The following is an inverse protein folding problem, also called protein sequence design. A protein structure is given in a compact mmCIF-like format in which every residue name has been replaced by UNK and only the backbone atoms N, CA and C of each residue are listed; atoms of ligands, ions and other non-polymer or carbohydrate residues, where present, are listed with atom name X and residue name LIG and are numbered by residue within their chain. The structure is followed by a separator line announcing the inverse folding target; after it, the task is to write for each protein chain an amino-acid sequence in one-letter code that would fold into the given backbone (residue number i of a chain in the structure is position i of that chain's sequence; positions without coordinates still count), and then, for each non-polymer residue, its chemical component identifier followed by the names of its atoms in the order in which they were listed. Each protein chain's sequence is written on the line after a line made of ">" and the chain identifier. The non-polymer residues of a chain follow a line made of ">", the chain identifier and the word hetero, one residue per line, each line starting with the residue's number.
data_IF_378630765270
#
_entry.id   IF_378630765270
#
_cell.length_a   1.000
_cell.length_b   1.000
_cell.length_c   1.000
_cell.angle_alpha   90.00
_cell.angle_beta   90.00
_cell.angle_gamma   90.00
#
_symmetry.space_group_name_H-M   'P 1'
#
loop_
_entity.id
_entity.type
_entity.pdbx_description
1 polymer ?
#
# COMPACT_ATOMS: atom_id res chain seq x y z
N UNK A 1 10.92 8.08 13.21
CA UNK A 1 11.18 7.42 12.36
C UNK A 1 11.35 8.28 11.29
N UNK A 2 12.37 7.72 10.15
CA UNK A 2 12.08 8.47 8.85
C UNK A 2 11.49 7.58 7.46
N UNK A 3 11.78 8.53 6.45
CA UNK A 3 10.28 7.50 5.18
C UNK A 3 11.44 6.32 4.42
N UNK A 4 12.65 6.21 4.52
CA UNK A 4 13.06 5.28 4.44
C UNK A 4 12.74 4.28 5.42
N UNK A 5 13.00 4.50 6.93
CA UNK A 5 12.72 3.30 8.03
C UNK A 5 10.70 2.83 7.52
N UNK A 6 10.63 3.77 7.49
CA UNK A 6 8.58 3.41 7.31
C UNK A 6 8.46 2.78 5.79
N UNK A 7 9.23 3.08 4.79
CA UNK A 7 9.26 2.04 3.89
C UNK A 7 10.01 0.78 3.62
N UNK A 8 10.89 0.88 4.42
CA UNK A 8 11.56 -0.44 4.86
C UNK A 8 10.90 -1.30 5.33
N UNK A 9 10.22 -1.11 6.70
CA UNK A 9 9.29 -1.87 7.27
C UNK A 9 8.39 -2.21 6.46
N UNK A 10 7.32 -1.33 5.99
CA UNK A 10 6.75 -1.74 5.03
C UNK A 10 7.08 -2.69 3.60
N UNK A 11 8.01 -2.44 3.45
CA UNK A 11 8.10 -3.36 2.23
C UNK A 11 8.59 -5.16 3.01
N UNK A 12 9.03 -5.06 3.78
CA UNK A 12 9.36 -6.03 4.60
C UNK A 12 8.27 -7.19 5.26
N UNK A 13 7.40 -6.65 5.70
CA UNK A 13 6.16 -7.08 6.40
C UNK A 13 5.13 -7.51 5.46
N UNK A 14 4.74 -6.53 4.20
CA UNK A 14 4.10 -7.10 3.22
C UNK A 14 4.34 -7.44 2.02
N UNK A 15 5.82 -7.79 1.93
CA UNK A 15 6.63 -8.68 0.94
C UNK A 15 7.06 -7.58 -0.49
N UNK A 16 6.68 -6.69 -0.31
CA UNK A 16 6.98 -5.56 -1.14
C UNK A 16 8.52 -5.24 -1.49
N UNK A 17 8.83 -4.43 -3.24
CA UNK A 17 10.36 -4.15 -3.23
C UNK A 17 10.09 -2.48 -3.13
N UNK A 18 11.08 -1.76 -2.53
CA UNK A 18 11.16 -0.21 -2.94
C UNK A 18 11.77 0.01 -4.16
N UNK A 19 11.23 0.51 -4.80
CA UNK A 19 11.86 1.10 -6.23
C UNK A 19 12.73 2.01 -6.66
N UNK A 20 12.26 2.87 -5.82
CA UNK A 20 13.09 4.17 -5.26
C UNK A 20 12.65 5.27 -4.17
N UNK A 21 14.09 5.84 -4.13
CA UNK A 21 14.10 6.83 -3.15
C UNK A 21 13.89 8.26 -3.54
N UNK A 22 13.49 8.89 -4.04
CA UNK A 22 13.76 10.09 -4.37
C UNK A 22 12.98 11.74 -4.36
N UNK A 23 13.42 12.25 -4.26
CA UNK A 23 12.76 13.98 -3.38
C UNK A 23 11.93 13.79 -1.89
N UNK A 24 12.55 12.97 -1.23
CA UNK A 24 11.78 12.73 0.27
C UNK A 24 10.21 11.35 -0.19
N UNK A 25 10.33 10.77 -1.19
CA UNK A 25 9.11 10.24 -1.29
C UNK A 25 9.87 8.34 -1.76
N UNK A 26 9.13 7.59 -1.29
CA UNK A 26 9.71 5.79 -1.38
C UNK A 26 8.55 5.37 -2.16
N UNK A 27 8.66 5.03 -3.18
CA UNK A 27 7.91 4.25 -4.33
C UNK A 27 8.37 2.43 -3.78
N UNK A 28 7.06 2.05 -3.40
CA UNK A 28 7.02 0.49 -3.34
C UNK A 28 5.89 -0.13 -4.22
N UNK A 29 6.35 -1.52 -4.76
CA UNK A 29 5.51 -1.95 -5.68
C UNK A 29 5.34 -3.66 -5.37
N UNK A 30 4.47 -4.47 -5.30
CA UNK A 30 4.50 -5.49 -4.93
C UNK A 30 3.13 -5.81 -5.05
N UNK A 31 2.62 -7.34 -5.73
CA UNK A 31 1.23 -7.88 -5.20
C UNK A 31 0.57 -7.54 -5.82
N UNK A 32 0.35 -6.65 -7.46
CA UNK A 32 -0.46 -6.06 -8.16
C UNK A 32 -0.83 -4.61 -7.64
N UNK A 33 -0.28 -4.25 -6.45
CA UNK A 33 -0.31 -3.07 -6.00
C UNK A 33 0.93 -2.03 -6.27
N UNK A 34 0.84 -0.47 -5.94
CA UNK A 34 1.77 0.66 -6.02
C UNK A 34 1.74 0.91 -5.18
N UNK A 35 2.64 1.81 -4.34
CA UNK A 35 2.78 2.58 -2.71
C UNK A 35 3.65 3.62 -2.99
N UNK A 36 3.08 4.78 -2.84
CA UNK A 36 4.00 6.15 -2.47
C UNK A 36 4.34 6.36 -0.46
N UNK A 37 5.11 6.53 -0.12
CA UNK A 37 4.69 7.01 1.38
C UNK A 37 6.03 7.92 0.89
N UNK A 38 4.93 9.44 1.82
CA UNK A 38 5.74 10.78 1.55
C UNK A 38 5.57 11.84 2.62
N UNK A 39 6.01 13.00 2.68
CA UNK A 39 6.16 13.86 3.77
C UNK A 39 4.57 14.17 3.82
N UNK A 40 3.81 14.35 5.01
CA UNK A 40 2.41 15.20 5.17
C UNK A 40 2.74 15.71 6.88
N UNK A 41 2.62 16.77 6.84
CA UNK A 41 2.51 17.87 7.69
C UNK A 41 3.43 17.27 9.04
N UNK A 42 4.48 17.28 9.41
CA UNK A 42 4.96 16.98 9.82
C UNK A 42 5.26 15.44 10.35
N UNK A 43 4.29 14.55 9.81
CA UNK A 43 5.16 13.05 9.48
C UNK A 43 5.02 12.89 7.78
N UNK A 44 3.87 12.00 7.86
CA UNK A 44 4.25 10.94 6.91
C UNK A 44 2.14 10.58 6.14
N UNK A 45 2.62 10.26 4.78
CA UNK A 45 1.23 9.63 4.37
C UNK A 45 1.64 8.30 3.51
N UNK A 46 0.86 7.39 3.24
CA UNK A 46 1.12 6.63 2.47
C UNK A 46 -0.03 6.27 1.54
N UNK A 47 0.21 6.51 -0.06
CA UNK A 47 -0.85 6.83 -0.87
C UNK A 47 -0.81 4.82 -1.62
N UNK A 48 -1.88 4.16 -1.56
CA UNK A 48 -1.90 2.43 -1.95
C UNK A 48 -3.05 2.78 -3.55
N UNK A 49 -1.70 2.51 -4.63
CA UNK A 49 -2.67 2.69 -5.90
C UNK A 49 -2.94 0.81 -6.50
N UNK A 50 -4.14 0.45 -6.40
CA UNK A 50 -4.34 -0.39 -7.38
C UNK A 50 -4.97 -0.31 -8.79
N UNK A 51 -4.71 -1.25 -10.10
CA UNK A 51 -5.20 -1.22 -11.00
C UNK A 51 -6.72 -1.23 -10.99
N UNK A 52 -7.21 -0.65 -11.55
CA UNK A 52 -8.76 -0.32 -11.76
C UNK A 52 -9.41 0.45 -10.75
N UNK A 53 -8.72 1.13 -9.53
CA UNK A 53 -9.28 1.30 -8.45
C UNK A 53 -8.94 2.85 -7.96
N UNK A 54 -10.20 3.45 -7.51
CA UNK A 54 -9.60 4.81 -6.76
C UNK A 54 -8.17 4.60 -5.70
N UNK A 55 -7.89 5.27 -5.52
CA UNK A 55 -6.29 5.68 -4.40
C UNK A 55 -6.63 5.88 -3.33
N UNK A 56 -6.21 4.90 -2.47
CA UNK A 56 -6.35 4.99 -0.94
C UNK A 56 -5.51 5.44 0.03
N UNK A 57 -5.53 6.56 0.63
CA UNK A 57 -4.70 7.02 1.84
C UNK A 57 -4.93 7.12 2.93
N UNK A 58 -3.19 6.58 4.08
CA UNK A 58 -3.29 6.69 5.20
C UNK A 58 -2.43 7.92 5.43
N UNK A 59 -2.45 8.03 6.79
CA UNK A 59 -1.69 9.35 7.42
C UNK A 59 -1.34 8.91 9.04
N UNK A 60 -0.27 8.91 9.05
CA UNK A 60 0.74 9.40 10.60
C UNK A 60 0.36 8.18 11.63
N UNK A 61 -0.22 6.89 10.59
CA UNK A 61 -0.99 5.28 11.58
C UNK A 61 0.62 4.78 12.12
N UNK A 62 0.10 3.93 13.20
CA UNK A 62 1.47 3.40 13.77
C UNK A 62 1.45 2.02 12.55
N UNK A 63 2.54 1.78 12.65
CA UNK A 63 2.94 0.89 11.09
C UNK A 63 2.07 -0.47 11.04
N UNK A 64 2.19 -0.85 12.02
CA UNK A 64 1.45 -2.11 12.48
C UNK A 64 -0.02 -2.54 11.99
N UNK A 65 -0.43 -1.12 12.62
CA UNK A 65 -1.92 -0.99 11.87
C UNK A 65 -2.32 -1.03 10.47
N UNK A 66 -1.33 0.24 10.26
CA UNK A 66 -1.33 0.18 8.68
C UNK A 66 -1.04 -0.84 7.58
N UNK A 67 -0.06 -1.94 8.47
CA UNK A 67 0.01 -3.03 7.51
C UNK A 67 -1.36 -4.30 7.82
N UNK A 68 -1.80 -4.23 9.04
CA UNK A 68 -2.84 -5.19 8.94
C UNK A 68 -4.32 -4.41 8.31
N UNK A 69 -4.49 -3.04 8.16
CA UNK A 69 -5.22 -2.14 7.29
C UNK A 69 -5.34 -2.39 5.64
N UNK A 70 -3.93 -2.65 5.20
CA UNK A 70 -3.19 -2.93 3.93
C UNK A 70 -3.38 -4.00 3.76
N UNK A 71 -3.08 -4.94 4.23
CA UNK A 71 -3.06 -6.86 4.62
C UNK A 71 -5.05 -6.93 4.25
N UNK A 72 -5.42 -6.58 5.19
CA UNK A 72 -7.17 -6.12 4.74
C UNK A 72 -7.82 -5.94 3.65
N UNK A 73 -7.39 -4.82 2.95
CA UNK A 73 -7.80 -4.06 1.41
C UNK A 73 -7.25 -4.94 0.55
N UNK A 74 -6.19 -5.63 0.74
CA UNK A 74 -5.55 -6.45 -0.59
C UNK A 74 -6.25 -7.34 -0.69
N UNK A 75 -6.54 -8.49 0.75
CA UNK A 75 -7.46 -9.61 0.33
C UNK A 75 -8.84 -9.34 -0.06
N UNK A 76 -9.61 -8.19 0.53
CA UNK A 76 -10.76 -8.08 0.08
C UNK A 76 -10.91 -7.97 -1.66
N UNK A 77 -10.13 -6.72 -2.00
CA UNK A 77 -9.64 -6.76 -2.98
C UNK A 77 -9.07 -7.68 -4.09
N UNK A 78 -8.29 -8.47 -3.90
CA UNK A 78 -7.85 -9.65 -4.03
C UNK A 78 -9.24 -10.80 -4.30
N UNK A 79 -10.03 -10.51 -3.37
CA UNK A 79 -10.86 -12.19 -3.52
C UNK A 79 -12.27 -11.96 -4.31
N UNK A 80 -12.03 -10.27 -5.29
CA UNK A 80 -13.23 -9.89 -6.03
C UNK A 80 -13.06 -10.53 -7.57
N UNK A 81 -12.01 -11.05 -7.93
CA UNK A 81 -12.07 -11.70 -9.25
C UNK A 81 -12.38 -13.40 -9.27
N UNK A 82 -12.87 -13.83 -8.09
CA UNK A 82 -13.13 -15.07 -8.38
C UNK A 82 -15.15 -15.82 -8.45
N UNK A 83 -15.41 -14.17 -8.48
CA UNK A 83 -17.05 -14.29 -7.59
C UNK A 83 -18.30 -14.05 -8.75
N UNK A 84 -17.77 -13.54 -9.91
CA UNK A 84 -18.41 -12.65 -11.06
C UNK A 84 -18.37 -13.45 -12.24
N UNK A 85 -18.65 -14.65 -12.29
CA UNK A 85 -18.58 -15.66 -13.35
C UNK A 85 -19.96 -16.61 -13.76
N UNK A 86 -20.39 -16.53 -12.40
CA UNK A 86 -21.66 -18.05 -12.43
C UNK A 86 -22.93 -17.07 -12.00
N UNK A 87 -23.35 -16.67 -13.06
CA UNK A 87 -24.80 -16.38 -13.13
C UNK A 87 -24.62 -15.52 -14.32
N UNK A 88 -25.10 -15.62 -15.44
CA UNK A 88 -26.15 -15.77 -16.81
C UNK A 88 -26.02 -16.72 -17.55
N UNK A 89 -26.91 -18.03 -16.73
CA UNK A 89 -28.14 -18.84 -17.40
C UNK A 89 -29.20 -18.25 -18.07
#
# INVERSE_FOLDING_TARGET
>A
MTLEEIAGAMATQLGLSVQSIESGRAHLEGRGARFIVSPFFGGWQVDLHLPGRSRLQFFEEDIRMLVVRIEGRLRDLGGGQAGEAVRAT
#
